data_IF_359339461819
#
_entry.id   IF_359339461819
#
_cell.length_a   1.000
_cell.length_b   1.000
_cell.length_c   1.000
_cell.angle_alpha   90.00
_cell.angle_beta   90.00
_cell.angle_gamma   90.00
#
_symmetry.space_group_name_H-M   'P 1'
#
loop_
_entity.id
_entity.type
_entity.pdbx_description
1 polymer ?
#
# COMPACT_ATOMS: atom_id res chain seq x y z
N UNK A 1 20.39 -8.08 6.54
CA UNK A 1 21.51 -9.67 5.78
C UNK A 1 21.96 -8.85 4.81
N UNK A 2 23.54 -9.46 4.21
CA UNK A 2 24.08 -8.94 3.12
C UNK A 2 23.92 -10.34 2.18
N UNK A 3 23.49 -9.95 0.75
CA UNK A 3 23.20 -10.95 -0.14
C UNK A 3 23.38 -10.26 -1.67
N UNK A 4 24.13 -11.33 -2.42
CA UNK A 4 24.11 -10.80 -3.66
C UNK A 4 23.26 -11.73 -4.47
N UNK A 5 22.61 -10.92 -5.22
CA UNK A 5 21.64 -10.85 -6.22
C UNK A 5 21.71 -10.76 -7.87
N UNK A 6 21.72 -10.62 -8.50
CA UNK A 6 21.69 -10.68 -9.68
C UNK A 6 20.56 -10.26 -10.59
N UNK A 7 20.31 -8.77 -10.79
CA UNK A 7 19.57 -7.69 -11.12
C UNK A 7 19.70 -6.72 -12.69
N UNK A 8 18.58 -7.33 -13.78
CA UNK A 8 19.38 -6.64 -14.67
C UNK A 8 19.55 -5.17 -14.73
N UNK A 9 20.60 -4.48 -15.50
CA UNK A 9 21.11 -3.13 -14.97
C UNK A 9 20.17 -1.83 -15.23
N UNK A 10 19.43 -2.34 -16.69
CA UNK A 10 17.98 -1.02 -16.75
C UNK A 10 16.64 -1.36 -15.87
N UNK A 11 16.85 -2.25 -15.22
CA UNK A 11 15.98 -2.27 -13.67
C UNK A 11 16.45 -1.68 -12.79
N UNK A 12 17.46 -1.65 -12.35
CA UNK A 12 18.20 -1.05 -11.06
C UNK A 12 18.05 0.51 -11.71
N UNK A 13 18.12 1.18 -12.93
CA UNK A 13 18.62 2.33 -12.97
C UNK A 13 17.32 3.17 -13.15
N UNK A 14 16.52 2.14 -13.87
CA UNK A 14 14.45 3.05 -13.66
C UNK A 14 14.40 3.07 -12.44
N UNK A 15 14.76 1.59 -11.17
CA UNK A 15 14.55 2.17 -10.10
C UNK A 15 15.24 3.39 -9.53
N UNK A 16 16.12 3.30 -9.83
CA UNK A 16 17.15 4.26 -9.13
C UNK A 16 16.58 5.66 -10.18
N UNK A 17 16.42 6.02 -10.98
CA UNK A 17 15.07 7.52 -11.54
C UNK A 17 14.21 7.77 -10.99
N UNK A 18 13.52 6.68 -10.44
CA UNK A 18 11.90 6.75 -9.51
C UNK A 18 12.43 7.02 -7.60
N UNK A 19 13.30 6.16 -7.60
CA UNK A 19 14.05 6.21 -5.90
C UNK A 19 14.55 7.86 -5.84
N UNK A 20 14.43 8.87 -4.96
CA UNK A 20 14.93 9.73 -4.69
C UNK A 20 16.34 9.87 -3.30
N UNK A 21 16.88 7.96 -3.69
CA UNK A 21 18.09 7.95 -3.48
C UNK A 21 19.29 7.33 -4.54
N UNK A 22 20.62 7.82 -4.04
CA UNK A 22 21.35 7.54 -4.71
C UNK A 22 22.66 6.28 -4.23
N UNK A 23 21.86 5.56 -3.03
CA UNK A 23 22.25 4.07 -2.78
C UNK A 23 21.20 3.24 -3.44
N UNK A 24 22.12 2.37 -4.24
CA UNK A 24 21.31 0.86 -4.89
C UNK A 24 21.04 -0.18 -3.73
N UNK A 25 21.17 -0.02 -2.93
CA UNK A 25 21.10 -0.95 -1.41
C UNK A 25 19.52 -0.53 -0.45
N UNK A 26 19.77 0.79 -0.50
CA UNK A 26 18.42 1.23 -0.07
C UNK A 26 17.36 1.29 -0.89
N UNK A 27 17.20 2.05 -2.11
CA UNK A 27 16.25 1.74 -3.26
C UNK A 27 15.62 0.12 -3.22
N UNK A 28 16.69 -0.89 -3.19
CA UNK A 28 16.00 -2.04 -3.13
C UNK A 28 14.82 -2.37 -2.04
N UNK A 29 15.74 -1.81 -0.86
CA UNK A 29 15.33 -2.19 0.31
C UNK A 29 13.50 -1.42 0.36
N UNK A 30 13.53 -0.42 -0.02
CA UNK A 30 12.02 0.49 0.23
C UNK A 30 11.26 -0.03 -0.76
N UNK A 31 11.82 -0.33 -2.37
CA UNK A 31 11.07 -1.11 -3.07
C UNK A 31 10.44 -2.67 -2.52
N UNK A 32 11.17 -3.10 -1.86
CA UNK A 32 10.73 -4.29 -0.88
C UNK A 32 9.36 -4.20 -0.06
N UNK A 33 9.83 -2.88 0.71
CA UNK A 33 8.92 -2.59 1.54
C UNK A 33 7.24 -2.12 1.07
N UNK A 34 7.27 -1.73 -0.02
CA UNK A 34 6.22 -1.13 -0.43
C UNK A 34 5.96 -2.01 -1.35
N UNK A 35 6.38 -2.87 -1.98
CA UNK A 35 5.69 -4.03 -2.30
C UNK A 35 5.33 -5.13 -1.36
N UNK A 36 5.67 -5.31 -0.56
CA UNK A 36 4.97 -5.86 0.65
C UNK A 36 3.57 -5.06 1.55
N UNK A 37 3.96 -3.95 1.54
CA UNK A 37 2.95 -3.10 2.03
C UNK A 37 1.64 -3.28 0.89
N UNK A 38 1.86 -3.14 -0.70
CA UNK A 38 0.75 -3.36 -1.64
C UNK A 38 0.52 -4.84 -1.07
N UNK A 39 0.91 -5.72 -1.17
CA UNK A 39 -0.09 -6.94 -1.12
C UNK A 39 -0.39 -7.57 0.49
N UNK A 40 -0.10 -6.40 1.22
CA UNK A 40 -1.36 -6.37 2.33
C UNK A 40 -2.19 -5.33 2.61
N UNK A 41 -2.34 -4.55 1.77
CA UNK A 41 -3.52 -4.03 1.24
C UNK A 41 -4.76 -4.47 -0.16
N UNK A 42 -3.93 -5.09 -0.90
CA UNK A 42 -4.37 -6.17 -1.56
C UNK A 42 -5.33 -7.39 -0.85
N UNK A 43 -4.46 -7.75 0.21
CA UNK A 43 -4.78 -9.17 1.21
C UNK A 43 -6.43 -8.24 1.52
N UNK A 44 -6.30 -7.30 2.11
CA UNK A 44 -7.17 -6.71 3.10
C UNK A 44 -8.45 -6.04 2.05
N UNK A 45 -7.78 -5.81 0.79
CA UNK A 45 -9.21 -5.14 -0.38
C UNK A 45 -9.77 -6.72 -1.15
N UNK A 46 -9.02 -7.57 -0.59
CA UNK A 46 -9.72 -9.04 -1.10
C UNK A 46 -10.63 -10.00 -0.38
N UNK A 47 -10.45 -9.38 1.22
CA UNK A 47 -11.68 -9.40 2.31
C UNK A 47 -12.99 -8.45 2.17
N UNK A 48 -12.75 -7.68 1.45
CA UNK A 48 -13.89 -6.54 0.94
C UNK A 48 -15.21 -7.20 0.61
N UNK A 49 -16.28 -7.49 1.36
CA UNK A 49 -17.42 -8.14 0.55
C UNK A 49 -17.58 -9.51 1.43
N UNK A 50 -16.79 -9.74 2.51
CA UNK A 50 -16.34 -11.05 3.55
C UNK A 50 -16.89 -10.61 4.55
N UNK A 51 -16.81 -9.13 4.93
CA UNK A 51 -17.12 -8.66 6.39
C UNK A 51 -18.83 -8.20 5.89
N UNK A 52 -20.26 -8.61 6.53
CA UNK A 52 -21.14 -8.27 6.34
C UNK A 52 -21.32 -7.58 7.46
N UNK A 53 -21.28 -5.90 7.04
CA UNK A 53 -21.01 -4.77 7.80
C UNK A 53 -22.77 -4.58 8.03
N UNK A 54 -23.67 -4.75 8.73
CA UNK A 54 -24.87 -4.25 8.95
C UNK A 54 -24.93 -2.95 9.26
N UNK A 55 -24.87 -2.32 8.44
CA UNK A 55 -24.74 -0.84 8.89
C UNK A 55 -26.27 0.01 8.59
N UNK A 56 -26.82 0.44 9.16
CA UNK A 56 -28.02 1.26 8.65
C UNK A 56 -27.54 2.75 8.27
N UNK A 57 -27.23 2.57 7.25
CA UNK A 57 -26.84 3.88 6.41
C UNK A 57 -27.86 4.90 6.68
N UNK A 58 -28.89 4.89 6.58
CA UNK A 58 -30.00 5.47 6.34
C UNK A 58 -30.13 6.30 7.99
N UNK A 59 -30.10 5.47 9.20
CA UNK A 59 -30.11 6.05 10.56
C UNK A 59 -28.89 6.73 10.64
N UNK A 60 -28.06 6.45 10.31
CA UNK A 60 -26.62 7.36 10.55
C UNK A 60 -26.53 8.88 10.51
N UNK A 61 -27.01 8.76 9.00
CA UNK A 61 -27.47 9.91 8.43
C UNK A 61 -28.60 10.76 8.92
N UNK A 62 -29.73 10.54 9.31
CA UNK A 62 -30.59 10.73 9.73
C UNK A 62 -30.09 11.60 11.26
N UNK A 63 -29.56 10.79 12.14
CA UNK A 63 -28.84 11.70 13.15
C UNK A 63 -27.36 12.73 12.80
N UNK A 64 -26.68 12.88 11.32
CA UNK A 64 -25.76 13.57 11.54
C UNK A 64 -26.52 15.02 10.73
N UNK A 65 -28.07 14.67 10.21
CA UNK A 65 -28.26 15.69 10.11
C UNK A 65 -29.47 16.15 11.75
N UNK A 66 -29.20 16.02 12.85
CA UNK A 66 -29.74 16.20 13.62
C UNK A 66 -28.82 17.15 14.06
N UNK A 67 -27.64 16.83 14.24
CA UNK A 67 -26.50 17.65 14.79
C UNK A 67 -26.30 19.00 14.10
N UNK A 68 -26.82 19.25 12.86
CA UNK A 68 -26.64 20.63 12.39
C UNK A 68 -27.65 21.68 13.39
N UNK A 69 -26.68 22.62 13.32
CA UNK A 69 -27.81 23.77 13.99
C UNK A 69 -28.37 24.49 13.19
#
# INVERSE_FOLDING_TARGET
MRTTINIPDEIMKELLSYSQTKSKTKAVSEALKDWIRMQKIKKLKSLRGKLKIEMDLEKQRAEDLKDLP
#
